data_IF_150674339684
#
_entry.id   IF_150674339684
#
_cell.length_a   1.000
_cell.length_b   1.000
_cell.length_c   1.000
_cell.angle_alpha   90.00
_cell.angle_beta   90.00
_cell.angle_gamma   90.00
#
_symmetry.space_group_name_H-M   'P 1'
#
loop_
_entity.id
_entity.type
_entity.pdbx_description
1 polymer ?
#
# COMPACT_ATOMS: atom_id res chain seq x y z
N UNK A 1 10.68 18.26 23.42
CA UNK A 1 9.65 18.79 22.39
C UNK A 1 8.28 17.01 22.52
N UNK A 2 7.49 16.70 23.06
CA UNK A 2 7.28 15.18 22.67
C UNK A 2 6.23 14.99 21.58
N UNK A 3 6.48 14.07 20.44
CA UNK A 3 5.36 14.49 19.61
C UNK A 3 4.47 13.74 19.63
N UNK A 4 3.05 14.03 19.84
CA UNK A 4 1.78 13.44 20.50
C UNK A 4 1.71 12.41 19.37
N UNK A 5 1.50 11.63 19.77
CA UNK A 5 1.48 10.29 19.01
C UNK A 5 -0.66 10.28 18.50
N UNK A 6 -0.92 11.24 17.26
CA UNK A 6 -2.20 11.12 17.05
C UNK A 6 -3.08 9.76 16.97
N UNK A 7 -3.29 9.88 18.16
CA UNK A 7 -4.95 8.92 17.93
C UNK A 7 -5.86 8.81 16.69
N UNK A 8 -5.91 7.85 16.14
CA UNK A 8 -6.90 8.21 15.23
C UNK A 8 -8.06 8.35 15.38
N UNK A 9 -8.25 9.80 15.26
CA UNK A 9 -9.35 11.11 16.13
C UNK A 9 -10.96 10.52 14.93
N UNK A 10 -11.45 10.16 15.74
CA UNK A 10 -13.23 10.20 15.08
C UNK A 10 -13.81 11.24 15.16
N UNK A 11 -13.76 12.12 14.25
CA UNK A 11 -14.79 13.89 15.00
C UNK A 11 -16.10 12.96 13.84
N UNK A 12 -17.22 13.95 14.58
CA UNK A 12 -18.38 14.24 13.99
C UNK A 12 -18.16 14.76 13.22
N UNK A 13 -19.10 15.03 11.85
CA UNK A 13 -19.60 16.39 11.03
C UNK A 13 -19.96 17.08 11.82
N UNK A 14 -20.53 17.53 12.47
CA UNK A 14 -20.98 19.05 13.36
C UNK A 14 -19.49 19.69 14.30
N UNK A 15 -18.34 18.74 14.65
CA UNK A 15 -17.36 19.29 14.99
C UNK A 15 -16.44 19.67 13.66
N UNK A 16 -16.39 18.55 12.95
CA UNK A 16 -15.88 19.00 11.62
C UNK A 16 -16.19 20.55 11.43
N UNK A 17 -17.36 20.24 10.75
CA UNK A 17 -18.25 21.95 10.32
C UNK A 17 -17.60 23.30 11.29
N UNK A 18 -17.44 22.75 12.84
CA UNK A 18 -17.64 24.22 13.39
C UNK A 18 -15.65 24.16 13.11
N UNK A 19 -14.96 23.36 13.04
CA UNK A 19 -13.16 23.65 13.45
C UNK A 19 -13.28 24.20 11.92
N UNK A 20 -13.67 23.83 10.96
CA UNK A 20 -13.11 24.43 9.68
C UNK A 20 -14.61 25.57 9.18
N UNK A 21 -14.84 25.91 9.76
CA UNK A 21 -16.10 27.24 9.77
C UNK A 21 -17.05 27.15 8.72
N UNK A 22 -17.65 25.60 7.70
CA UNK A 22 -17.83 25.75 6.96
C UNK A 22 -19.69 24.96 7.35
N UNK A 23 -20.47 25.04 6.72
CA UNK A 23 -22.03 24.80 6.23
C UNK A 23 -21.93 22.73 6.68
N UNK A 24 -22.75 22.22 7.61
CA UNK A 24 -22.46 20.70 7.44
C UNK A 24 -23.38 19.65 6.04
N UNK A 25 -23.88 20.77 5.22
CA UNK A 25 -24.69 20.62 3.83
C UNK A 25 -23.34 20.60 3.04
N UNK A 26 -22.22 21.71 3.06
CA UNK A 26 -21.18 21.83 2.09
C UNK A 26 -20.05 20.69 2.69
N UNK A 27 -20.29 19.68 3.90
CA UNK A 27 -19.99 18.61 4.01
C UNK A 27 -20.66 17.39 3.49
N UNK A 28 -21.83 17.40 3.04
CA UNK A 28 -22.36 16.28 2.87
C UNK A 28 -22.20 16.37 1.15
N UNK A 29 -22.21 17.53 0.64
CA UNK A 29 -21.62 18.09 -1.09
C UNK A 29 -20.62 16.82 -0.88
N UNK A 30 -19.38 17.18 -0.49
CA UNK A 30 -18.05 16.76 -0.71
C UNK A 30 -18.00 15.29 -0.92
N UNK A 31 -18.88 14.71 0.70
CA UNK A 31 -19.44 13.22 0.53
C UNK A 31 -19.89 12.87 -0.96
N UNK A 32 -20.96 13.22 -1.36
CA UNK A 32 -21.68 12.85 -2.61
C UNK A 32 -21.35 12.81 -3.59
N UNK A 33 -20.28 13.70 -3.64
CA UNK A 33 -19.55 13.81 -4.88
C UNK A 33 -18.25 13.11 -4.87
N UNK A 34 -18.09 11.97 -3.45
CA UNK A 34 -17.06 11.42 -3.42
C UNK A 34 -15.93 11.75 -3.17
N UNK A 35 -15.86 13.06 -2.70
CA UNK A 35 -14.50 13.80 -2.58
C UNK A 35 -13.80 13.52 -0.94
N UNK A 36 -14.51 13.20 -0.18
CA UNK A 36 -14.62 12.51 1.10
C UNK A 36 -15.53 10.94 1.35
N UNK A 37 -14.80 10.65 1.62
CA UNK A 37 -15.19 8.93 2.28
C UNK A 37 -15.10 8.59 3.92
N UNK A 38 -15.73 9.40 4.93
CA UNK A 38 -16.07 9.13 6.34
C UNK A 38 -16.21 7.56 6.43
N UNK A 39 -15.63 7.36 7.46
CA UNK A 39 -16.03 5.88 7.95
C UNK A 39 -17.34 5.84 8.80
N UNK A 40 -18.39 5.10 8.82
CA UNK A 40 -19.53 5.20 9.25
C UNK A 40 -18.52 3.64 11.07
N UNK A 41 -19.01 4.56 12.34
CA UNK A 41 -19.25 4.10 13.01
C UNK A 41 -20.24 2.96 13.24
N UNK A 42 -20.49 1.94 14.48
CA UNK A 42 -21.37 0.62 14.34
C UNK A 42 -22.59 1.89 14.96
N UNK A 43 -22.99 2.77 15.61
CA UNK A 43 -24.22 3.38 15.88
C UNK A 43 -24.48 4.00 14.47
N UNK A 44 -24.07 3.96 12.90
CA UNK A 44 -24.67 4.26 12.11
C UNK A 44 -23.98 5.83 11.57
N UNK A 45 -23.34 6.36 12.66
CA UNK A 45 -22.67 7.87 12.42
C UNK A 45 -21.65 8.14 11.82
N UNK A 46 -21.84 8.85 11.11
CA UNK A 46 -20.31 9.48 9.88
C UNK A 46 -19.07 9.75 10.92
N UNK A 47 -18.07 9.33 11.08
CA UNK A 47 -17.13 9.46 11.50
C UNK A 47 -15.64 9.83 10.91
N UNK A 48 -15.30 11.49 10.79
CA UNK A 48 -13.94 11.66 10.11
C UNK A 48 -12.76 11.50 10.90
N UNK A 49 -11.98 10.89 10.33
CA UNK A 49 -10.72 10.22 10.63
C UNK A 49 -9.44 11.59 10.43
N UNK A 50 -8.56 11.68 11.04
CA UNK A 50 -7.11 12.96 10.84
C UNK A 50 -6.98 12.79 9.56
N UNK A 51 -7.22 11.97 8.55
CA UNK A 51 -6.71 11.72 7.12
C UNK A 51 -7.84 12.48 6.54
N UNK A 52 -8.90 11.93 6.70
CA UNK A 52 -10.21 12.91 5.97
C UNK A 52 -10.05 14.48 6.07
N UNK A 53 -9.55 14.80 7.55
CA UNK A 53 -9.43 15.63 7.95
C UNK A 53 -8.54 16.62 6.82
N UNK A 54 -7.34 16.12 6.49
CA UNK A 54 -6.16 16.71 5.74
C UNK A 54 -6.73 16.32 4.40
N UNK A 55 -7.63 15.72 4.12
CA UNK A 55 -8.30 15.61 2.68
C UNK A 55 -9.29 16.76 2.55
N UNK A 56 -9.63 17.22 3.48
CA UNK A 56 -10.87 18.45 3.90
C UNK A 56 -10.61 19.50 3.48
N UNK A 57 -9.19 19.58 4.35
CA UNK A 57 -8.10 21.06 4.42
C UNK A 57 -7.85 21.27 2.69
N UNK A 58 -6.99 20.08 2.46
CA UNK A 58 -6.92 20.43 1.08
C UNK A 58 -8.26 20.63 -0.11
N UNK A 59 -8.72 20.49 0.09
CA UNK A 59 -10.05 20.57 -0.94
C UNK A 59 -10.34 22.06 -0.76
N UNK A 60 -10.49 22.37 0.58
CA UNK A 60 -10.87 24.32 1.37
C UNK A 60 -10.42 25.13 0.79
N UNK A 61 -8.80 24.52 0.36
CA UNK A 61 -7.55 25.04 0.08
C UNK A 61 -8.29 25.72 -1.74
N UNK A 62 -7.94 24.16 -2.30
CA UNK A 62 -8.57 24.41 -3.60
C UNK A 62 -9.93 25.02 -3.92
N UNK A 63 -11.08 25.47 -3.23
CA UNK A 63 -12.47 25.63 -3.46
C UNK A 63 -12.29 27.40 -3.18
N UNK A 64 -11.79 27.91 -2.18
CA UNK A 64 -11.34 28.87 -1.08
C UNK A 64 -10.18 29.62 -2.06
N UNK A 65 -8.94 29.47 -2.12
CA UNK A 65 -8.01 30.02 -2.98
C UNK A 65 -7.98 30.23 -3.90
N UNK A 66 -7.79 29.03 -4.83
CA UNK A 66 -7.87 28.54 -5.97
C UNK A 66 -9.38 29.16 -7.06
N UNK A 67 -10.42 29.06 -6.36
CA UNK A 67 -11.44 28.78 -7.28
C UNK A 67 -11.76 27.97 -7.77
N UNK A 68 -11.52 26.57 -7.72
CA UNK A 68 -11.50 25.14 -8.17
C UNK A 68 -13.10 24.68 -8.19
N UNK A 69 -13.46 24.42 -9.10
CA UNK A 69 -15.00 23.89 -8.96
C UNK A 69 -14.84 22.30 -8.12
N UNK A 70 -16.03 21.90 -8.00
CA UNK A 70 -15.91 20.36 -7.50
C UNK A 70 -15.68 18.88 -8.58
N UNK A 71 -15.81 19.43 -9.73
CA UNK A 71 -15.12 18.41 -10.81
C UNK A 71 -13.89 18.78 -10.74
N UNK A 72 -13.40 19.87 -10.94
CA UNK A 72 -11.45 20.25 -10.79
C UNK A 72 -10.79 19.60 -9.72
N UNK A 73 -12.17 19.79 -8.50
CA UNK A 73 -11.35 19.04 -7.15
C UNK A 73 -11.33 17.83 -7.50
N UNK A 74 -11.95 16.91 -8.05
CA UNK A 74 -12.44 15.27 -7.96
C UNK A 74 -11.07 14.94 -8.71
N UNK A 75 -10.62 15.91 -9.80
CA UNK A 75 -9.77 15.39 -11.38
C UNK A 75 -8.54 15.46 -9.81
N UNK A 76 -8.21 16.43 -9.72
CA UNK A 76 -6.61 17.22 -8.72
C UNK A 76 -6.51 16.20 -7.48
N UNK A 77 -7.37 15.43 -7.03
CA UNK A 77 -7.67 13.96 -5.85
C UNK A 77 -7.04 13.04 -6.83
N UNK A 78 -7.58 12.58 -7.65
CA UNK A 78 -7.58 11.69 -8.63
C UNK A 78 -6.28 11.36 -8.89
N UNK A 79 -5.69 12.47 -9.99
CA UNK A 79 -4.21 12.61 -10.20
C UNK A 79 -3.03 12.54 -9.11
N UNK A 80 -3.59 12.98 -7.95
CA UNK A 80 -2.70 13.12 -6.48
C UNK A 80 -2.47 11.62 -6.08
N UNK A 81 -3.47 10.93 -6.72
CA UNK A 81 -3.19 9.50 -5.66
C UNK A 81 -2.74 8.21 -6.63
N UNK A 82 -2.82 8.97 -7.82
CA UNK A 82 -2.14 8.64 -9.40
C UNK A 82 -0.64 8.33 -8.92
N UNK A 83 -0.23 10.01 -8.91
CA UNK A 83 1.13 10.37 -8.53
C UNK A 83 1.52 9.69 -7.69
N UNK A 84 0.43 9.34 -6.02
CA UNK A 84 1.32 8.50 -4.78
C UNK A 84 1.60 7.33 -5.33
N UNK A 85 0.67 6.68 -6.08
CA UNK A 85 0.68 4.81 -6.63
C UNK A 85 1.97 5.10 -7.14
N UNK A 86 2.07 5.68 -8.37
CA UNK A 86 3.47 5.77 -9.31
C UNK A 86 4.59 5.94 -8.23
N UNK A 87 4.68 7.01 -7.66
CA UNK A 87 5.78 6.97 -6.62
C UNK A 87 5.94 5.80 -5.46
N UNK A 88 5.17 5.47 -5.01
CA UNK A 88 5.28 3.94 -4.44
C UNK A 88 5.99 2.70 -5.31
N UNK A 89 5.30 2.45 -6.62
CA UNK A 89 6.39 1.83 -7.87
C UNK A 89 7.43 2.11 -8.23
N UNK A 90 7.74 3.84 -8.06
CA UNK A 90 9.38 4.27 -7.87
C UNK A 90 9.90 3.51 -7.17
N UNK A 91 9.74 3.69 -5.92
CA UNK A 91 10.28 3.81 -4.25
C UNK A 91 10.40 2.12 -4.64
N UNK A 92 9.88 1.05 -4.01
CA UNK A 92 9.69 -0.24 -4.70
C UNK A 92 10.68 -0.53 -5.69
N UNK A 93 10.47 -0.23 -7.24
CA UNK A 93 11.62 -0.63 -8.05
C UNK A 93 13.23 -0.05 -7.68
N UNK A 94 13.33 0.96 -7.20
CA UNK A 94 14.86 1.42 -6.58
C UNK A 94 15.30 1.17 -5.52
N UNK A 95 14.65 0.44 -4.24
CA UNK A 95 14.65 -1.03 -3.74
C UNK A 95 14.92 -2.00 -4.22
N UNK A 96 14.28 -2.43 -4.98
CA UNK A 96 14.61 -3.84 -5.80
C UNK A 96 16.36 -3.77 -6.60
N UNK A 97 16.32 -2.59 -7.18
CA UNK A 97 17.58 -2.61 -7.76
C UNK A 97 18.77 -2.20 -6.89
N UNK A 98 18.46 -1.58 -5.54
CA UNK A 98 19.07 -1.28 -4.61
C UNK A 98 19.77 -2.67 -4.13
N UNK A 99 18.83 -3.57 -3.40
CA UNK A 99 18.74 -4.68 -2.75
C UNK A 99 19.78 -5.95 -4.00
N UNK A 100 19.36 -5.89 -5.09
CA UNK A 100 20.40 -6.58 -6.25
C UNK A 100 21.33 -6.48 -6.61
N UNK A 101 21.70 -5.05 -6.44
CA UNK A 101 23.11 -4.46 -6.78
C UNK A 101 24.10 -5.04 -5.44
N UNK A 102 23.70 -4.88 -3.53
CA UNK A 102 24.42 -5.11 -2.58
C UNK A 102 24.60 -6.79 -3.15
N UNK A 103 23.15 -7.72 -2.83
CA UNK A 103 23.76 -8.60 -2.98
C UNK A 103 24.72 -9.27 -3.88
N UNK A 104 25.10 -9.08 -5.37
CA UNK A 104 26.10 -8.93 -6.14
C UNK A 104 27.32 -8.63 -5.78
N UNK A 105 27.40 -7.01 -5.24
CA UNK A 105 28.81 -6.81 -4.69
C UNK A 105 29.23 -7.91 -3.61
N UNK A 106 28.35 -8.43 -2.18
CA UNK A 106 28.34 -9.25 -1.73
C UNK A 106 29.25 -10.64 -1.66
N UNK A 107 28.60 -10.67 -2.92
CA UNK A 107 28.99 -12.59 -4.19
C UNK A 107 30.64 -12.37 -4.66
N UNK A 108 30.85 -10.53 -4.78
CA UNK A 108 32.42 -10.80 -5.10
C UNK A 108 33.49 -10.06 -4.16
N UNK A 109 32.82 -10.34 -3.23
CA UNK A 109 33.64 -9.89 -1.77
C UNK A 109 34.57 -11.34 -1.05
N UNK A 110 33.77 -12.61 -1.39
CA UNK A 110 34.51 -13.73 -0.95
C UNK A 110 36.28 -13.65 -2.02
N UNK A 111 37.34 -13.52 -1.10
CA UNK A 111 38.33 -14.26 -2.05
C UNK A 111 38.39 -15.66 -2.30
N UNK A 112 38.46 -15.76 -3.16
CA UNK A 112 38.95 -16.99 -4.21
C UNK A 112 39.90 -17.66 -3.29
N UNK A 113 39.12 -19.18 -2.79
CA UNK A 113 39.81 -20.38 -1.72
C UNK A 113 38.68 -21.45 -2.68
N UNK A 114 38.35 -21.61 -3.97
CA UNK A 114 38.41 -22.67 -4.59
C UNK A 114 37.57 -22.15 -5.88
N UNK A 115 38.11 -22.10 -7.03
CA UNK A 115 37.74 -22.80 -8.01
C UNK A 115 37.46 -24.21 -8.18
N UNK A 116 36.49 -24.08 -8.10
CA UNK A 116 35.68 -25.69 -8.27
C UNK A 116 34.40 -25.71 -8.58
N UNK A 117 34.23 -25.87 -9.99
CA UNK A 117 33.23 -26.71 -11.27
C UNK A 117 32.55 -27.85 -10.10
N UNK A 118 31.29 -27.71 -9.71
CA UNK A 118 30.95 -28.90 -9.33
C UNK A 118 30.31 -30.22 -10.15
N UNK A 119 31.35 -30.88 -10.70
CA UNK A 119 31.71 -32.08 -11.79
C UNK A 119 30.19 -33.16 -10.87
N UNK A 120 28.94 -33.03 -11.15
CA UNK A 120 27.85 -33.49 -11.31
C UNK A 120 28.05 -35.25 -11.46
N UNK A 121 28.33 -35.96 -10.71
CA UNK A 121 28.98 -37.50 -10.75
C UNK A 121 27.04 -38.08 -11.07
N UNK A 122 27.01 -38.79 -12.10
CA UNK A 122 25.63 -39.13 -12.84
C UNK A 122 25.88 -40.29 -11.29
N UNK A 123 24.74 -40.58 -10.69
CA UNK A 123 23.83 -41.57 -10.59
C UNK A 123 23.73 -42.75 -11.16
N UNK A 124 24.64 -43.81 -11.29
CA UNK A 124 24.05 -44.96 -11.76
C UNK A 124 23.22 -45.73 -10.49
N UNK A 125 21.79 -45.69 -11.26
CA UNK A 125 20.51 -46.50 -10.94
C UNK A 125 20.37 -48.14 -11.33
N UNK A 126 21.56 -48.71 -10.15
CA UNK A 126 21.07 -49.88 -10.60
C UNK A 126 19.71 -50.29 -10.26
N UNK A 127 19.17 -51.23 -10.89
CA UNK A 127 17.61 -52.13 -10.77
C UNK A 127 17.72 -52.78 -9.81
N UNK A 128 16.68 -52.58 -8.55
CA UNK A 128 16.89 -53.60 -7.55
C UNK A 128 16.07 -54.68 -7.90
N UNK A 129 16.05 -55.74 -7.59
CA UNK A 129 15.53 -57.37 -7.27
C UNK A 129 14.96 -58.02 -6.58
N UNK A 130 14.02 -58.84 -6.58
CA UNK A 130 13.17 -59.37 -6.08
C UNK A 130 11.99 -59.12 -5.23
N UNK A 131 10.66 -59.60 -4.92
CA UNK A 131 10.59 -60.88 -5.11
C UNK A 131 8.93 -61.68 -5.42
N UNK A 132 8.39 -62.67 -5.81
CA UNK A 132 7.58 -63.13 -6.86
C UNK A 132 6.24 -63.11 -5.80
N UNK A 133 5.12 -62.96 -6.27
CA UNK A 133 3.79 -63.05 -6.02
C UNK A 133 3.48 -64.34 -6.38
N UNK A 134 2.58 -65.07 -5.36
CA UNK A 134 1.83 -66.18 -5.06
C UNK A 134 0.83 -66.66 -6.21
N UNK A 135 0.90 -68.13 -6.70
CA UNK A 135 -0.01 -68.37 -8.13
C UNK A 135 -1.38 -68.58 -6.72
N UNK A 136 -2.62 -68.71 -7.77
CA UNK A 136 -3.90 -69.04 -7.45
C UNK A 136 -4.43 -69.34 -9.09
N UNK A 137 -4.52 -70.54 -8.89
CA UNK A 137 -5.42 -71.28 -10.54
C UNK A 137 -7.06 -71.01 -10.13
N UNK A 138 -7.34 -70.64 -10.71
CA UNK A 138 -8.70 -71.24 -11.71
C UNK A 138 -9.58 -70.70 -12.30
#
# INVERSE_FOLDING_TARGET
>A
MPTKRKSKGAYMISAVAEMYGIHPQTLRLYEREGLLKPSRSDGNTRMYTDEDLERLEFILNLARDLGVNIAGIAIILQMRERMEEMNRQMQGFVDYVRSEMVSRMQGMGQPAASAIVPLRRPVVVSPKPATPKPKARR
#
